data_IF_823676673212
#
_entry.id   IF_823676673212
#
_cell.length_a   1.000
_cell.length_b   1.000
_cell.length_c   1.000
_cell.angle_alpha   90.00
_cell.angle_beta   90.00
_cell.angle_gamma   90.00
#
_symmetry.space_group_name_H-M   'P 1'
#
loop_
_entity.id
_entity.type
_entity.pdbx_description
1 polymer ?
#
# COMPACT_ATOMS: atom_id res chain seq x y z
N UNK A 1 -4.12 40.42 -31.96
CA UNK A 1 -4.02 38.88 -32.82
C UNK A 1 -2.62 38.61 -32.60
N UNK A 2 -1.72 39.04 -31.50
CA UNK A 2 -0.26 38.09 -31.66
C UNK A 2 -0.07 37.53 -30.47
N UNK A 3 -0.65 37.67 -29.46
CA UNK A 3 -0.31 36.64 -28.00
C UNK A 3 -1.39 34.79 -28.17
N UNK A 4 -2.19 35.35 -28.66
CA UNK A 4 -2.69 33.98 -28.65
C UNK A 4 -1.89 32.75 -29.52
N UNK A 5 -1.24 33.26 -30.68
CA UNK A 5 -0.34 32.55 -31.36
C UNK A 5 0.88 31.91 -30.32
N UNK A 6 1.56 32.33 -29.60
CA UNK A 6 2.01 32.19 -28.35
C UNK A 6 1.34 31.37 -27.51
N UNK A 7 0.21 31.05 -27.22
CA UNK A 7 -0.43 30.39 -26.22
C UNK A 7 -0.56 28.77 -27.10
N UNK A 8 -1.07 29.18 -28.44
CA UNK A 8 -1.21 28.05 -29.41
C UNK A 8 0.03 27.41 -29.41
N UNK A 9 1.16 27.65 -29.40
CA UNK A 9 2.58 27.09 -29.97
C UNK A 9 3.08 26.38 -28.41
N UNK A 10 2.63 26.80 -27.35
CA UNK A 10 3.32 26.17 -26.23
C UNK A 10 2.08 25.23 -26.35
N UNK A 11 0.85 25.26 -26.41
CA UNK A 11 -0.18 24.12 -26.41
C UNK A 11 0.39 22.93 -27.22
N UNK A 12 1.11 23.18 -28.37
CA UNK A 12 1.58 22.47 -29.38
C UNK A 12 3.05 21.57 -29.17
N UNK A 13 3.57 22.46 -28.52
CA UNK A 13 4.98 22.24 -27.78
C UNK A 13 5.19 20.83 -26.54
N UNK A 14 4.16 20.50 -25.99
CA UNK A 14 3.86 19.91 -24.85
C UNK A 14 3.38 18.46 -25.27
N UNK A 15 2.67 18.49 -26.26
CA UNK A 15 2.15 17.67 -26.90
C UNK A 15 3.25 16.62 -27.47
N UNK A 16 4.32 15.81 -27.48
CA UNK A 16 4.77 14.56 -27.99
C UNK A 16 5.77 13.68 -26.81
N UNK A 17 5.66 13.86 -25.79
CA UNK A 17 6.63 12.94 -25.63
C UNK A 17 5.83 11.67 -24.59
N UNK A 18 6.15 10.49 -24.65
CA UNK A 18 5.11 9.54 -24.01
C UNK A 18 5.89 9.54 -22.33
N UNK A 19 5.09 10.00 -21.30
CA UNK A 19 5.71 10.42 -20.49
C UNK A 19 5.62 8.98 -19.64
N UNK A 20 6.13 8.09 -19.57
CA UNK A 20 6.38 6.83 -18.97
C UNK A 20 7.84 7.50 -18.01
N UNK A 21 7.45 7.98 -17.13
CA UNK A 21 8.66 8.39 -16.26
C UNK A 21 9.12 7.28 -15.33
N UNK A 22 9.53 6.37 -15.34
CA UNK A 22 10.42 5.14 -14.79
C UNK A 22 11.24 6.54 -13.66
N UNK A 23 11.14 6.17 -12.38
CA UNK A 23 12.27 6.81 -11.28
C UNK A 23 13.49 7.02 -11.35
N UNK A 24 13.97 7.95 -11.20
CA UNK A 24 15.64 7.70 -10.61
C UNK A 24 16.42 9.13 -10.67
N UNK A 25 16.52 9.37 -9.08
CA UNK A 25 17.51 10.58 -8.54
C UNK A 25 17.57 11.42 -9.03
N UNK A 26 17.73 12.44 -7.70
CA UNK A 26 18.62 13.88 -7.63
C UNK A 26 18.65 14.60 -8.78
N UNK A 27 17.60 16.15 -8.22
CA UNK A 27 17.69 17.15 -8.50
C UNK A 27 16.89 18.10 -7.42
N UNK A 28 18.25 18.36 -7.18
CA UNK A 28 18.56 19.45 -5.90
C UNK A 28 17.79 21.07 -6.20
N UNK A 29 16.73 21.07 -7.05
CA UNK A 29 16.47 22.53 -7.96
C UNK A 29 15.11 22.49 -7.07
N UNK A 30 14.95 23.73 -6.42
CA UNK A 30 13.43 24.16 -5.93
C UNK A 30 12.50 24.20 -6.44
N UNK A 31 13.03 25.06 -7.48
CA UNK A 31 11.97 24.83 -8.80
C UNK A 31 11.54 23.65 -9.21
N UNK A 32 12.36 22.97 -9.43
CA UNK A 32 11.97 21.36 -9.85
C UNK A 32 10.92 20.57 -8.78
N UNK A 33 11.88 21.06 -7.69
CA UNK A 33 10.85 19.85 -6.36
C UNK A 33 9.34 21.07 -6.52
N UNK A 34 9.28 22.30 -6.54
CA UNK A 34 8.06 23.11 -6.49
C UNK A 34 7.53 22.42 -7.85
N UNK A 35 7.69 22.34 -9.39
CA UNK A 35 7.01 21.89 -9.96
C UNK A 35 6.97 20.60 -9.85
N UNK A 36 7.60 19.28 -9.44
CA UNK A 36 7.38 18.15 -9.26
C UNK A 36 6.19 18.12 -8.29
N UNK A 37 6.41 19.17 -6.99
CA UNK A 37 5.10 18.78 -5.87
C UNK A 37 3.65 19.87 -6.43
N UNK A 38 3.60 21.17 -7.43
CA UNK A 38 2.53 20.80 -8.42
C UNK A 38 2.04 19.70 -9.34
N UNK A 39 2.96 19.21 -10.00
CA UNK A 39 2.71 18.31 -10.47
C UNK A 39 2.09 16.80 -9.71
N UNK A 40 2.59 16.27 -8.37
CA UNK A 40 2.18 15.52 -7.75
C UNK A 40 0.60 16.21 -7.28
N UNK A 41 0.39 17.18 -6.62
CA UNK A 41 -0.57 17.22 -6.54
C UNK A 41 -2.17 17.71 -7.41
N UNK A 42 -1.36 17.62 -8.73
CA UNK A 42 -2.70 18.57 -10.21
C UNK A 42 -2.90 17.16 -10.62
N UNK A 43 -1.50 16.56 -10.53
CA UNK A 43 -1.39 15.03 -11.56
C UNK A 43 -1.87 14.02 -10.94
N UNK A 44 -1.81 14.02 -9.38
CA UNK A 44 -1.83 12.60 -8.81
C UNK A 44 -3.21 12.02 -9.29
N UNK A 45 -2.48 10.89 -9.88
CA UNK A 45 -3.72 10.30 -10.84
C UNK A 45 -4.43 9.48 -9.27
N UNK A 46 -5.99 9.66 -8.99
CA UNK A 46 -6.33 9.32 -7.99
C UNK A 46 -6.64 7.84 -7.11
N UNK A 47 -5.82 7.17 -8.75
CA UNK A 47 -5.86 5.57 -8.37
C UNK A 47 -4.19 5.86 -7.61
N UNK A 48 -3.36 6.71 -7.76
CA UNK A 48 -2.42 6.31 -6.82
C UNK A 48 -2.25 7.11 -5.09
N UNK A 49 -4.02 7.84 -5.06
CA UNK A 49 -4.23 8.18 -3.59
C UNK A 49 -4.66 7.23 -3.28
N UNK A 50 -5.49 6.62 -4.12
CA UNK A 50 -6.26 5.37 -3.65
C UNK A 50 -5.33 3.60 -2.83
N UNK A 51 -4.49 4.04 -4.10
CA UNK A 51 -3.43 2.92 -4.03
C UNK A 51 -2.42 2.97 -2.43
N UNK A 52 -1.86 4.19 -2.32
CA UNK A 52 -1.23 4.81 -0.92
C UNK A 52 -2.01 4.26 0.40
N UNK A 53 -3.43 4.91 0.16
CA UNK A 53 -5.01 4.57 1.25
C UNK A 53 -4.76 2.85 1.60
N UNK A 54 -4.98 2.06 0.19
CA UNK A 54 -5.21 0.40 0.38
C UNK A 54 -3.97 0.25 0.96
N UNK A 55 -2.89 0.41 0.47
CA UNK A 55 -1.52 0.07 1.17
C UNK A 55 -1.68 0.13 2.78
N UNK A 56 -1.44 1.58 3.18
CA UNK A 56 -1.66 1.52 4.28
C UNK A 56 -2.70 0.92 5.29
N UNK A 57 -3.59 0.70 4.84
CA UNK A 57 -4.99 0.02 5.43
C UNK A 57 -4.99 -1.25 5.84
N UNK A 58 -3.88 -2.00 4.28
CA UNK A 58 -3.90 -3.28 4.82
C UNK A 58 -2.65 -3.77 5.75
N UNK A 59 -1.56 -2.86 5.92
CA UNK A 59 -0.14 -2.98 6.58
C UNK A 59 -0.59 -2.59 8.01
N UNK A 60 -1.41 -1.76 7.95
CA UNK A 60 -2.31 -1.56 9.87
C UNK A 60 -2.82 -3.07 10.41
N UNK A 61 -3.66 -2.93 9.78
CA UNK A 61 -4.70 -4.17 9.92
C UNK A 61 -4.24 -5.38 9.81
N UNK A 62 -3.00 -5.71 8.82
CA UNK A 62 -1.92 -7.06 9.31
C UNK A 62 -1.36 -7.16 10.60
N UNK A 63 -0.61 -5.37 10.87
CA UNK A 63 0.26 -5.54 11.85
C UNK A 63 -0.97 -5.94 13.24
N UNK A 64 -2.09 -5.18 13.14
CA UNK A 64 -2.81 -5.29 14.22
C UNK A 64 -3.14 -6.66 14.65
N UNK A 65 -3.56 -7.80 13.91
CA UNK A 65 -4.39 -8.78 13.26
C UNK A 65 -2.64 -9.83 14.02
N UNK A 66 -1.84 -9.53 13.72
CA UNK A 66 -0.32 -10.15 14.03
C UNK A 66 -0.20 -9.60 15.60
N UNK A 67 -0.71 -8.54 15.64
CA UNK A 67 -0.26 -7.78 17.11
C UNK A 67 -1.22 -9.00 18.26
N UNK A 68 -2.47 -9.44 17.84
CA UNK A 68 -3.73 -9.78 18.75
C UNK A 68 -3.22 -11.20 18.73
N UNK A 69 -3.39 -11.86 17.67
CA UNK A 69 -2.71 -13.17 17.61
C UNK A 69 -1.37 -13.50 18.80
N UNK A 70 -0.03 -12.35 18.24
CA UNK A 70 0.82 -12.88 19.50
C UNK A 70 0.57 -12.58 20.67
N UNK A 71 -0.48 -11.79 20.90
CA UNK A 71 -0.92 -11.53 22.62
C UNK A 71 -1.44 -12.55 22.95
N UNK A 72 -2.84 -13.25 22.17
CA UNK A 72 -3.13 -14.50 22.33
C UNK A 72 -2.24 -15.87 22.81
N UNK A 73 -1.77 -16.08 21.76
CA UNK A 73 -0.84 -17.15 21.74
C UNK A 73 0.31 -16.91 23.53
N UNK A 74 1.06 -15.60 23.62
CA UNK A 74 1.21 -15.56 24.64
C UNK A 74 0.54 -15.82 25.93
N UNK A 75 -0.32 -15.65 26.29
CA UNK A 75 -1.54 -15.83 27.07
C UNK A 75 -1.87 -16.93 27.30
N UNK A 76 -2.22 -17.88 25.89
CA UNK A 76 -2.22 -19.32 25.70
C UNK A 76 -1.09 -19.90 26.79
N UNK A 77 0.29 -19.97 26.65
CA UNK A 77 1.05 -20.74 26.28
C UNK A 77 1.53 -20.23 28.37
N UNK A 78 1.66 -18.71 28.88
CA UNK A 78 1.39 -18.84 30.35
C UNK A 78 0.43 -19.14 31.38
N UNK A 79 -0.95 -19.24 30.77
CA UNK A 79 -1.96 -19.84 31.26
C UNK A 79 -1.92 -20.89 31.62
N UNK A 80 -1.45 -21.92 30.66
CA UNK A 80 -1.14 -23.61 30.56
C UNK A 80 0.06 -23.43 31.34
N UNK A 81 1.25 -22.76 31.35
CA UNK A 81 2.75 -22.73 31.90
C UNK A 81 3.17 -24.42 30.85
N UNK A 82 3.09 -24.13 29.98
CA UNK A 82 3.94 -24.98 28.74
C UNK A 82 4.90 -24.90 28.95
N UNK A 83 5.87 -25.65 29.05
CA UNK A 83 7.17 -26.07 28.92
C UNK A 83 7.95 -26.81 28.50
N UNK A 84 9.20 -26.87 27.71
CA UNK A 84 9.58 -27.81 26.54
C UNK A 84 9.69 -29.32 27.23
N UNK A 85 9.76 -29.83 28.71
CA UNK A 85 9.71 -30.96 29.19
C UNK A 85 7.89 -31.60 28.80
N UNK A 86 6.80 -30.43 28.91
CA UNK A 86 5.48 -30.63 28.87
C UNK A 86 5.31 -31.36 27.13
N UNK A 87 6.19 -30.39 25.89
CA UNK A 87 6.10 -31.05 24.61
C UNK A 87 6.50 -32.15 24.34
N UNK A 88 7.89 -32.64 25.05
CA UNK A 88 8.60 -33.72 24.84
C UNK A 88 7.86 -34.97 25.86
N UNK A 89 6.99 -34.87 26.89
CA UNK A 89 6.26 -36.14 27.40
C UNK A 89 4.67 -36.12 26.51
N UNK A 90 4.69 -35.34 25.98
CA UNK A 90 3.23 -35.08 25.11
C UNK A 90 1.95 -34.71 25.95
N UNK A 91 2.42 -34.66 27.48
CA UNK A 91 1.45 -34.48 28.14
C UNK A 91 0.10 -33.67 28.20
N UNK A 92 -1.02 -34.04 29.48
CA UNK A 92 -2.05 -33.42 28.95
C UNK A 92 -2.22 -31.81 28.50
N UNK A 93 -1.42 -30.94 29.53
CA UNK A 93 -0.95 -29.61 28.61
C UNK A 93 -0.64 -29.14 27.31
N UNK A 94 -0.03 -30.25 26.84
CA UNK A 94 0.16 -30.23 25.03
C UNK A 94 -1.07 -30.27 24.53
N UNK A 95 -1.86 -31.01 24.50
CA UNK A 95 -3.31 -31.60 23.69
C UNK A 95 -4.39 -30.74 24.62
N UNK A 96 -3.86 -29.82 25.94
CA UNK A 96 -5.09 -28.81 25.81
C UNK A 96 -4.60 -27.24 25.30
N UNK A 97 -3.64 -26.82 25.01
CA UNK A 97 -2.49 -26.35 24.12
C UNK A 97 -2.98 -26.42 22.34
N UNK A 98 -3.20 -27.59 22.11
CA UNK A 98 -3.25 -28.28 20.71
C UNK A 98 -4.54 -27.33 20.60
N UNK A 99 -5.95 -28.09 21.15
CA UNK A 99 -7.00 -27.92 21.42
C UNK A 99 -7.27 -25.69 21.26
N UNK A 100 -6.65 -25.22 22.26
CA UNK A 100 -6.42 -23.61 21.80
C UNK A 100 -5.73 -23.45 20.80
N UNK A 101 -5.16 -24.02 20.30
CA UNK A 101 -4.59 -23.70 18.87
C UNK A 101 -5.53 -24.09 17.85
N UNK A 102 -6.04 -24.72 17.54
CA UNK A 102 -7.09 -25.31 16.87
C UNK A 102 -8.47 -23.96 17.00
N UNK A 103 -8.79 -23.53 18.03
CA UNK A 103 -10.34 -23.17 18.31
C UNK A 103 -9.76 -21.10 17.67
N UNK A 104 -8.22 -21.02 17.58
CA UNK A 104 -7.73 -19.64 16.67
C UNK A 104 -7.89 -20.23 15.42
N UNK A 105 -9.12 -19.36 14.79
CA UNK A 105 -9.66 -19.40 13.30
C UNK A 105 -8.35 -19.08 12.70
N UNK A 106 -7.74 -17.95 13.05
CA UNK A 106 -6.93 -17.09 11.92
C UNK A 106 -5.46 -17.53 11.95
N UNK A 107 -5.10 -18.27 13.30
CA UNK A 107 -3.78 -19.34 13.11
C UNK A 107 -4.33 -20.77 12.01
N UNK A 108 -2.74 -20.11 11.24
CA UNK A 108 -2.10 -20.95 10.30
C UNK A 108 -1.50 -21.99 10.57
N UNK A 109 -0.30 -21.23 11.58
CA UNK A 109 0.80 -22.51 12.12
C UNK A 109 1.49 -21.65 13.11
N UNK A 110 2.12 -22.50 13.78
CA UNK A 110 2.93 -22.83 15.21
C UNK A 110 3.86 -23.18 15.04
N UNK A 111 5.42 -22.88 15.17
CA UNK A 111 6.31 -23.54 14.82
C UNK A 111 7.50 -22.80 16.94
N UNK A 112 7.70 -23.86 17.04
CA UNK A 112 8.56 -23.84 18.72
C UNK A 112 10.25 -23.85 18.07
N UNK A 113 11.32 -23.57 17.83
CA UNK A 113 12.57 -23.39 17.78
C UNK A 113 13.58 -22.93 18.52
N UNK A 114 14.28 -23.92 18.62
CA UNK A 114 15.34 -23.94 19.92
C UNK A 114 17.05 -23.64 19.02
N UNK A 115 17.45 -23.27 19.53
CA UNK A 115 19.57 -23.33 18.91
C UNK A 115 19.24 -25.19 18.26
N UNK A 116 19.01 -26.23 19.31
CA UNK A 116 19.07 -27.55 18.90
C UNK A 116 17.95 -28.10 18.08
N UNK A 117 17.13 -27.20 17.30
CA UNK A 117 16.27 -27.20 16.24
C UNK A 117 15.07 -27.31 16.54
N UNK A 118 13.47 -28.07 15.68
CA UNK A 118 12.20 -27.51 15.83
C UNK A 118 11.78 -28.73 17.28
N UNK A 119 11.48 -27.90 18.02
CA UNK A 119 10.99 -28.41 19.95
C UNK A 119 9.63 -28.80 19.56
N UNK A 120 8.57 -28.04 18.38
CA UNK A 120 7.00 -28.33 18.39
C UNK A 120 6.70 -27.65 17.11
N UNK A 121 6.08 -28.46 16.88
CA UNK A 121 5.09 -27.65 15.07
C UNK A 121 3.17 -27.98 15.15
N UNK A 122 3.13 -27.08 14.69
CA UNK A 122 1.53 -27.32 14.43
C UNK A 122 0.72 -26.64 13.16
N UNK A 123 0.27 -26.68 12.28
CA UNK A 123 -0.10 -26.73 11.46
C UNK A 123 0.60 -26.89 9.87
N UNK A 124 0.08 -26.02 9.02
CA UNK A 124 0.86 -26.21 7.89
C UNK A 124 1.97 -25.39 7.27
N UNK A 125 3.01 -25.79 7.22
CA UNK A 125 4.21 -25.12 7.18
C UNK A 125 5.23 -25.38 5.63
N UNK A 126 4.80 -26.23 4.99
CA UNK A 126 4.77 -26.68 3.91
C UNK A 126 5.86 -25.86 2.90
N UNK A 127 4.97 -24.33 2.31
CA UNK A 127 5.52 -23.29 1.74
C UNK A 127 6.34 -22.14 2.55
N UNK A 128 6.73 -22.49 3.74
CA UNK A 128 8.15 -21.78 4.23
C UNK A 128 9.30 -22.63 4.10
N UNK A 129 9.37 -23.46 4.22
CA UNK A 129 10.60 -24.98 3.52
C UNK A 129 11.51 -24.45 2.60
N UNK A 130 12.55 -23.87 2.32
CA UNK A 130 13.59 -23.96 1.31
C UNK A 130 13.34 -25.21 0.38
N UNK A 131 13.05 -26.22 1.29
CA UNK A 131 12.96 -27.60 0.23
C UNK A 131 12.02 -28.41 0.28
N UNK A 132 10.58 -27.64 0.77
CA UNK A 132 9.55 -27.51 1.00
C UNK A 132 9.04 -29.10 2.26
N UNK A 133 10.20 -29.25 2.83
CA UNK A 133 10.13 -30.37 4.10
C UNK A 133 11.28 -30.38 4.95
N UNK A 134 12.72 -29.70 5.06
CA UNK A 134 13.16 -29.57 5.94
C UNK A 134 12.59 -28.57 6.89
N UNK A 135 12.09 -28.76 8.25
CA UNK A 135 11.84 -28.15 9.25
C UNK A 135 12.39 -27.51 9.84
N UNK A 136 13.97 -27.48 9.10
CA UNK A 136 15.34 -27.24 10.03
C UNK A 136 15.90 -25.32 9.44
N UNK A 137 15.30 -25.16 7.90
CA UNK A 137 15.50 -24.34 7.36
C UNK A 137 13.99 -23.59 7.22
N UNK A 138 14.10 -22.29 8.22
CA UNK A 138 13.10 -21.25 7.18
C UNK A 138 13.19 -20.71 6.32
N UNK A 139 13.06 -20.40 5.34
CA UNK A 139 13.13 -19.17 4.23
C UNK A 139 12.57 -17.76 4.87
N UNK A 140 14.19 -17.29 5.20
CA UNK A 140 13.79 -15.83 5.33
C UNK A 140 13.72 -14.63 4.81
N UNK A 141 12.91 -15.39 3.36
CA UNK A 141 12.05 -14.49 2.81
C UNK A 141 10.78 -13.76 3.62
N UNK A 142 10.95 -12.17 4.17
CA UNK A 142 9.54 -12.25 4.47
C UNK A 142 9.75 -12.59 6.24
N UNK A 143 10.04 -11.19 7.17
CA UNK A 143 9.62 -11.62 8.63
C UNK A 143 8.81 -11.90 8.97
N UNK A 144 8.62 -13.59 9.63
CA UNK A 144 7.71 -14.21 9.98
C UNK A 144 7.43 -14.13 11.60
N UNK A 145 6.10 -13.65 11.44
CA UNK A 145 6.31 -12.72 12.89
C UNK A 145 6.74 -14.08 14.37
N UNK A 146 7.37 -13.43 15.34
CA UNK A 146 8.03 -14.31 16.10
C UNK A 146 8.14 -13.68 17.14
N UNK A 147 8.49 -14.65 18.75
CA UNK A 147 8.44 -13.77 19.80
C UNK A 147 9.18 -14.86 21.08
N UNK A 148 10.71 -14.66 21.47
CA UNK A 148 11.09 -15.10 22.55
C UNK A 148 10.09 -16.01 23.49
N UNK A 149 10.10 -17.11 23.75
CA UNK A 149 9.97 -18.21 25.17
C UNK A 149 10.74 -18.74 25.55
N UNK A 150 10.76 -19.01 26.80
CA UNK A 150 12.12 -19.67 27.66
C UNK A 150 13.33 -19.32 26.90
N UNK A 151 14.23 -20.57 26.58
CA UNK A 151 15.75 -20.41 25.87
C UNK A 151 15.33 -20.82 23.71
N UNK A 152 13.53 -20.64 23.69
CA UNK A 152 13.58 -20.35 22.26
C UNK A 152 13.07 -19.68 21.86
N UNK A 153 12.71 -19.70 20.55
CA UNK A 153 11.91 -19.02 19.63
C UNK A 153 10.44 -19.53 19.16
N UNK A 154 9.43 -19.16 19.00
CA UNK A 154 7.77 -19.35 18.47
C UNK A 154 8.09 -18.47 17.43
N UNK A 155 7.78 -19.01 16.41
CA UNK A 155 7.11 -18.31 15.21
C UNK A 155 5.96 -19.16 14.50
N UNK A 156 5.03 -18.23 13.96
CA UNK A 156 3.86 -18.03 13.74
C UNK A 156 3.08 -17.13 12.68
N UNK A 157 1.87 -17.87 11.77
CA UNK A 157 1.57 -17.26 10.82
C UNK A 157 -0.32 -16.89 10.66
N UNK A 158 -0.76 -15.96 10.47
CA UNK A 158 -2.15 -15.61 10.04
C UNK A 158 -2.35 -16.68 8.47
N UNK A 159 -3.50 -17.34 8.74
CA UNK A 159 -3.95 -17.60 7.92
C UNK A 159 -5.53 -17.72 7.89
N UNK A 160 -5.94 -16.95 6.64
CA UNK A 160 -7.24 -16.35 6.42
C UNK A 160 -8.40 -17.73 6.44
N UNK A 161 -9.19 -18.09 7.08
CA UNK A 161 -10.01 -18.98 6.81
C UNK A 161 -11.13 -18.63 5.67
N UNK A 162 -11.23 -20.34 4.93
CA UNK A 162 -11.59 -19.83 3.21
C UNK A 162 -13.00 -19.21 3.58
N UNK A 163 -13.22 -18.44 2.80
CA UNK A 163 -14.52 -18.11 2.96
C UNK A 163 -14.72 -16.40 3.30
N UNK A 164 -13.71 -16.25 4.53
CA UNK A 164 -13.57 -14.85 4.98
C UNK A 164 -13.16 -13.36 4.23
N UNK A 165 -14.11 -12.64 3.46
CA UNK A 165 -13.67 -11.49 3.66
C UNK A 165 -13.44 -10.14 4.60
N UNK A 166 -12.08 -9.82 5.38
CA UNK A 166 -12.40 -8.85 5.85
C UNK A 166 -13.21 -7.77 5.90
N UNK A 167 -14.42 -7.33 6.49
CA UNK A 167 -15.30 -6.74 6.24
C UNK A 167 -14.67 -5.04 6.31
N UNK A 168 -13.51 -4.96 6.74
CA UNK A 168 -12.88 -3.60 6.93
C UNK A 168 -12.56 -3.17 5.22
N UNK A 169 -12.50 -3.75 4.37
CA UNK A 169 -12.20 -4.02 3.06
C UNK A 169 -13.13 -3.60 2.33
N UNK A 170 -14.52 -3.68 2.53
CA UNK A 170 -15.82 -3.86 2.08
C UNK A 170 -15.93 -2.35 1.45
N UNK A 171 -15.57 -1.22 2.43
CA UNK A 171 -16.01 0.25 1.79
C UNK A 171 -16.45 0.33 0.48
N UNK A 172 -16.99 1.21 0.00
CA UNK A 172 -17.93 0.89 -1.30
C UNK A 172 -17.42 2.15 -1.66
N UNK A 173 -16.30 2.62 -2.33
CA UNK A 173 -15.93 3.67 -2.58
C UNK A 173 -14.28 3.34 -3.16
N UNK A 174 -13.94 2.25 -3.53
CA UNK A 174 -12.49 1.82 -4.13
C UNK A 174 -12.90 1.36 -5.36
N UNK A 175 -12.17 1.96 -6.21
CA UNK A 175 -12.42 2.00 -7.99
C UNK A 175 -11.41 0.71 -8.23
N UNK A 176 -10.14 0.88 -7.55
CA UNK A 176 -9.00 -0.13 -7.75
C UNK A 176 -8.76 -1.26 -7.03
N UNK A 177 -9.25 -2.44 -8.03
CA UNK A 177 -8.98 -3.42 -7.02
C UNK A 177 -8.10 -3.96 -6.61
N UNK A 178 -7.52 -4.67 -5.00
CA UNK A 178 -6.36 -5.24 -4.84
C UNK A 178 -6.91 -6.55 -4.50
N UNK A 179 -5.35 -7.56 -4.19
CA UNK A 179 -5.10 -8.59 -3.48
C UNK A 179 -4.11 -9.51 -2.96
N UNK A 180 -4.01 -8.78 -1.70
CA UNK A 180 -3.34 -9.30 -0.80
C UNK A 180 -3.03 -10.80 -0.42
N UNK A 181 -1.57 -11.35 -0.79
CA UNK A 181 -1.12 -12.27 -0.36
C UNK A 181 -0.50 -12.65 0.97
N UNK A 182 -0.60 -13.79 1.47
CA UNK A 182 0.48 -13.76 2.87
C UNK A 182 1.69 -14.68 2.18
N UNK A 183 3.18 -14.24 2.55
CA UNK A 183 4.09 -15.22 2.25
C UNK A 183 3.72 -16.82 2.24
N UNK A 184 2.60 -17.46 2.93
CA UNK A 184 2.25 -18.72 3.03
C UNK A 184 1.31 -18.82 1.71
N UNK A 185 1.27 -17.47 1.18
CA UNK A 185 0.64 -18.21 -0.31
C UNK A 185 -0.92 -17.85 -0.52
N UNK A 186 -1.31 -17.33 0.81
CA UNK A 186 -2.86 -17.68 1.12
C UNK A 186 -3.62 -16.41 1.08
N UNK A 187 -4.42 -15.80 0.24
CA UNK A 187 -5.20 -14.59 0.04
C UNK A 187 -5.78 -13.93 1.28
N UNK A 188 -5.41 -13.06 1.87
CA UNK A 188 -5.11 -12.44 3.00
C UNK A 188 -6.55 -11.40 3.06
N UNK A 189 -6.18 -10.30 1.96
CA UNK A 189 -7.18 -9.04 1.95
C UNK A 189 -7.43 -9.05 0.58
N UNK A 190 -8.69 -8.64 0.26
CA UNK A 190 -9.49 -8.15 -0.84
C UNK A 190 -10.73 -7.57 -1.07
N UNK A 191 -11.03 -6.59 -1.99
CA UNK A 191 -12.04 -6.01 -2.00
C UNK A 191 -12.97 -6.59 -3.37
N UNK A 192 -12.35 -7.48 -3.42
CA UNK A 192 -12.84 -8.40 -5.08
C UNK A 192 -14.01 -9.30 -4.45
N UNK A 193 -15.66 -9.03 -4.21
CA UNK A 193 -15.80 -10.55 -3.94
C UNK A 193 -15.88 -11.32 -4.63
N UNK A 194 -15.84 -11.30 -6.22
CA UNK A 194 -15.54 -12.11 -7.07
C UNK A 194 -14.48 -13.61 -6.84
N UNK A 195 -13.24 -13.35 -6.22
CA UNK A 195 -12.24 -13.94 -6.64
C UNK A 195 -12.96 -14.77 -5.59
N UNK A 196 -12.32 -16.24 -6.02
CA UNK A 196 -12.25 -17.61 -4.94
C UNK A 196 -11.25 -16.97 -3.72
N UNK A 197 -12.03 -17.21 -2.62
CA UNK A 197 -10.89 -16.91 -1.50
C UNK A 197 -9.88 -18.50 -0.86
N UNK A 198 -9.83 -19.29 -1.89
CA UNK A 198 -9.04 -20.21 -2.00
C UNK A 198 -7.80 -20.42 -3.03
N UNK A 199 -7.92 -19.42 -3.71
CA UNK A 199 -7.23 -19.07 -4.98
C UNK A 199 -5.21 -18.93 -3.89
N UNK A 200 -4.58 -19.36 -4.93
CA UNK A 200 -3.04 -19.54 -4.45
C UNK A 200 -2.19 -18.38 -5.13
N UNK A 201 -1.03 -18.05 -4.43
CA UNK A 201 -0.46 -16.82 -4.87
C UNK A 201 0.15 -17.52 -6.45
N UNK A 202 0.58 -18.74 -6.50
CA UNK A 202 1.31 -19.37 -7.34
C UNK A 202 0.19 -19.40 -8.52
N UNK A 203 -0.83 -19.79 -8.46
CA UNK A 203 -1.67 -19.59 -9.46
C UNK A 203 -2.64 -17.85 -10.05
N UNK A 204 -2.32 -17.58 -9.20
CA UNK A 204 -3.26 -15.76 -9.01
C UNK A 204 -1.83 -15.31 -9.79
N UNK A 205 -0.42 -15.57 -9.46
CA UNK A 205 0.28 -14.39 -10.46
C UNK A 205 0.62 -14.91 -11.96
N UNK A 206 0.48 -16.04 -12.29
CA UNK A 206 0.16 -16.41 -13.83
C UNK A 206 -1.39 -15.73 -14.38
N UNK A 207 -2.80 -15.57 -13.45
CA UNK A 207 -3.67 -14.87 -13.67
C UNK A 207 -3.71 -13.33 -13.50
N UNK A 208 -2.76 -12.92 -13.26
CA UNK A 208 -2.43 -11.34 -12.52
C UNK A 208 -1.51 -11.14 -14.17
N UNK A 209 -0.56 -11.65 -14.12
CA UNK A 209 0.52 -11.56 -15.93
C UNK A 209 -0.75 -11.14 -17.24
N UNK A 210 -1.74 -11.65 -17.28
CA UNK A 210 -2.79 -11.15 -18.17
C UNK A 210 -3.44 -10.59 -17.75
N UNK A 211 -3.91 -9.88 -16.82
CA UNK A 211 -4.72 -8.71 -16.19
C UNK A 211 -3.33 -7.57 -16.98
N UNK A 212 -2.05 -7.76 -16.05
CA UNK A 212 -1.37 -6.66 -16.55
C UNK A 212 -1.02 -6.21 -18.03
N UNK A 213 -1.19 -7.70 -18.84
CA UNK A 213 -1.22 -6.66 -20.42
C UNK A 213 -2.74 -6.38 -20.93
N UNK A 214 -3.66 -6.40 -19.99
CA UNK A 214 -5.01 -5.51 -20.56
C UNK A 214 -5.02 -4.23 -19.75
N UNK A 215 -4.56 -4.38 -18.55
CA UNK A 215 -3.83 -2.84 -17.90
C UNK A 215 -2.56 -2.59 -17.40
N UNK A 216 -1.86 -2.04 -18.10
CA UNK A 216 -0.54 -1.63 -17.76
C UNK A 216 -0.32 -0.78 -16.42
N UNK A 217 -1.33 -0.07 -15.99
CA UNK A 217 -0.99 0.76 -14.73
C UNK A 217 -1.39 -0.49 -13.02
N UNK A 218 -1.40 -2.29 -13.54
CA UNK A 218 -1.43 -2.99 -12.81
C UNK A 218 0.11 -2.92 -11.97
N UNK A 219 0.12 -2.82 -10.93
CA UNK A 219 2.00 -2.98 -9.79
C UNK A 219 1.56 -4.18 -8.73
N UNK A 220 2.71 -4.69 -8.45
CA UNK A 220 3.15 -5.92 -7.59
C UNK A 220 3.77 -5.12 -6.57
N UNK A 221 3.48 -4.90 -5.23
CA UNK A 221 3.92 -4.27 -4.16
C UNK A 221 4.55 -5.34 -2.82
N UNK A 222 5.46 -5.45 -2.75
CA UNK A 222 5.69 -6.61 -1.62
C UNK A 222 6.22 -5.20 -0.15
N UNK A 223 5.27 -5.63 1.02
CA UNK A 223 5.15 -5.23 2.09
C UNK A 223 5.20 -6.21 3.40
N UNK A 224 6.61 -6.40 3.60
CA UNK A 224 6.88 -6.45 5.05
C UNK A 224 6.37 -8.50 4.51
N UNK A 225 5.47 -9.16 5.15
CA UNK A 225 5.01 -10.67 5.01
C UNK A 225 3.87 -10.39 3.83
N UNK A 226 3.88 -9.63 2.96
CA UNK A 226 2.38 -9.38 2.39
C UNK A 226 3.05 -8.71 0.20
N UNK A 227 2.29 -10.19 -0.31
CA UNK A 227 2.63 -9.92 -1.54
C UNK A 227 1.34 -8.77 -2.32
N UNK A 228 1.19 -8.23 -2.16
CA UNK A 228 0.00 -6.92 -3.04
C UNK A 228 -0.24 -6.93 -4.71
N UNK A 229 -1.01 -6.88 -4.82
CA UNK A 229 -1.31 -7.10 -6.47
C UNK A 229 -2.12 -5.76 -6.61
N UNK A 230 -2.44 -4.85 -7.19
CA UNK A 230 -2.91 -3.63 -7.72
C UNK A 230 -3.48 -3.60 -9.22
N UNK A 231 -4.69 -3.47 -9.15
CA UNK A 231 -5.20 -3.26 -10.22
C UNK A 231 -5.98 -2.02 -10.69
N UNK A 232 -5.65 -0.74 -10.98
CA UNK A 232 -6.67 0.30 -11.67
C UNK A 232 -7.88 0.45 -11.81
N UNK A 233 -8.67 0.60 -11.35
CA UNK A 233 -10.05 0.80 -11.85
C UNK A 233 -9.49 1.84 -13.18
N UNK A 234 -11.38 1.57 -13.95
CA UNK A 234 -11.40 2.39 -14.91
C UNK A 234 -11.98 3.83 -14.83
N UNK A 235 -10.71 4.80 -15.00
CA UNK A 235 -11.71 6.25 -14.65
C UNK A 235 -12.75 6.74 -14.95
N UNK A 236 -13.46 6.63 -13.93
CA UNK A 236 -15.48 7.06 -14.40
C UNK A 236 -15.60 8.28 -15.18
N UNK A 237 -16.35 9.47 -15.48
CA UNK A 237 -16.69 10.68 -16.29
C UNK A 237 -16.66 11.36 -15.30
N UNK A 238 -17.03 11.21 -14.12
CA UNK A 238 -16.80 11.81 -12.91
C UNK A 238 -15.59 12.95 -12.74
N UNK A 239 -14.51 11.77 -12.88
CA UNK A 239 -12.68 11.74 -13.00
C UNK A 239 -12.83 13.22 -13.66
N UNK A 240 -12.99 12.75 -15.26
CA UNK A 240 -12.92 14.25 -16.43
C UNK A 240 -13.26 15.24 -16.05
N UNK A 241 -14.62 15.40 -15.38
CA UNK A 241 -15.05 16.51 -15.20
C UNK A 241 -14.13 17.21 -13.41
N UNK A 242 -13.64 16.81 -12.72
CA UNK A 242 -13.03 17.16 -11.62
C UNK A 242 -11.57 17.79 -11.99
N UNK A 243 -10.92 16.89 -13.07
CA UNK A 243 -9.62 17.08 -13.86
C UNK A 243 -10.05 18.63 -14.62
N UNK A 244 -11.10 18.33 -15.57
CA UNK A 244 -11.48 19.84 -16.04
C UNK A 244 -11.65 20.81 -14.96
N UNK A 245 -12.12 20.52 -13.95
CA UNK A 245 -12.48 21.78 -12.85
C UNK A 245 -11.13 22.02 -12.16
N UNK A 246 -9.86 21.48 -12.69
CA UNK A 246 -8.56 22.08 -11.71
C UNK A 246 -7.91 22.36 -12.85
N UNK A 247 -8.02 21.98 -14.07
CA UNK A 247 -7.55 22.92 -14.84
C UNK A 247 -7.83 24.41 -15.09
N UNK A 248 -8.98 24.28 -14.98
CA UNK A 248 -10.02 25.53 -14.92
C UNK A 248 -9.56 26.75 -13.88
N UNK A 249 -9.35 26.00 -12.86
CA UNK A 249 -9.29 26.70 -11.21
C UNK A 249 -7.62 27.12 -11.85
N UNK A 250 -6.67 26.32 -11.89
CA UNK A 250 -5.31 26.93 -12.48
C UNK A 250 -5.03 28.38 -13.49
N UNK A 251 -6.05 27.78 -14.69
CA UNK A 251 -5.83 29.04 -15.56
C UNK A 251 -6.55 29.78 -15.04
N UNK A 252 -7.61 29.77 -14.47
CA UNK A 252 -8.36 31.20 -13.51
C UNK A 252 -6.91 31.99 -12.94
N UNK A 253 -6.45 31.18 -11.85
CA UNK A 253 -5.15 31.67 -10.92
C UNK A 253 -4.02 32.11 -11.91
N UNK A 254 -3.90 31.63 -12.90
CA UNK A 254 -2.52 32.37 -13.67
C UNK A 254 -3.04 33.87 -13.94
N UNK A 255 -4.59 33.28 -14.92
CA UNK A 255 -5.31 35.02 -15.09
C UNK A 255 -5.27 35.59 -14.59
N UNK A 256 -5.63 35.44 -13.24
CA UNK A 256 -5.77 36.08 -11.77
C UNK A 256 -4.45 37.34 -11.19
N UNK A 257 -3.37 36.31 -11.22
CA UNK A 257 -2.02 36.45 -10.42
C UNK A 257 -1.22 37.19 -11.79
N UNK A 258 -1.60 36.89 -13.19
CA UNK A 258 -0.99 37.91 -14.00
C UNK A 258 -1.73 39.48 -14.27
N UNK A 259 -2.97 39.32 -14.09
CA UNK A 259 -3.84 40.92 -13.81
C UNK A 259 -3.43 41.51 -12.73
N UNK A 260 -3.69 40.85 -11.64
CA UNK A 260 -2.86 41.49 -10.38
C UNK A 260 -1.51 42.31 -10.63
N UNK A 261 -0.44 41.50 -11.27
CA UNK A 261 1.03 41.87 -11.57
C UNK A 261 1.09 43.40 -12.99
N UNK A 262 -0.29 42.97 -13.25
CA UNK A 262 -0.35 43.96 -14.38
C UNK A 262 -0.81 45.35 -13.98
N UNK A 263 -1.98 44.83 -12.96
CA UNK A 263 -2.22 46.14 -11.93
C UNK A 263 -1.01 46.97 -11.13
N UNK A 264 0.07 45.97 -10.56
CA UNK A 264 0.29 46.59 -9.57
C UNK A 264 1.76 47.47 -10.36
N UNK A 265 2.03 46.81 -11.41
CA UNK A 265 3.24 47.45 -12.05
C UNK A 265 2.23 49.10 -13.20
N UNK A 266 1.36 48.72 -13.74
CA UNK A 266 0.58 50.32 -13.70
C UNK A 266 0.54 51.29 -12.32
N UNK A 267 1.86 52.32 -12.75
CA UNK A 267 2.19 52.96 -11.48
C UNK A 267 0.50 54.08 -11.50
N UNK A 268 0.51 54.46 -10.32
CA UNK A 268 -0.36 55.49 -9.89
C UNK A 268 0.14 57.02 -10.82
N UNK A 269 -0.68 57.22 -11.67
CA UNK A 269 -0.77 58.87 -12.12
C UNK A 269 -0.70 59.35 -10.75
N UNK A 270 0.01 59.70 -9.99
CA UNK A 270 0.79 60.68 -9.07
C UNK A 270 0.95 61.88 -10.00
N UNK A 271 0.07 63.00 -10.10
CA UNK A 271 -0.16 63.97 -10.59
C UNK A 271 0.61 64.81 -9.84
N UNK A 272 1.62 65.29 -9.95
CA UNK A 272 2.57 66.29 -9.01
C UNK A 272 2.03 68.04 -9.04
N UNK A 273 1.47 68.49 -8.04
CA UNK A 273 1.43 69.29 -8.64
C UNK A 273 2.17 70.52 -9.17
N UNK A 274 1.76 70.94 -10.48
CA UNK A 274 2.80 72.35 -10.72
C UNK A 274 3.01 73.05 -9.80
N UNK A 275 3.96 73.14 -9.60
CA UNK A 275 4.91 74.80 -9.03
C UNK A 275 4.35 75.45 -10.29
N UNK A 276 3.48 76.54 -9.68
CA UNK A 276 3.03 77.47 -10.35
C UNK A 276 3.84 78.40 -9.46
N UNK A 277 4.78 79.09 -9.65
CA UNK A 277 5.39 80.04 -8.93
C UNK A 277 4.45 81.85 -9.24
N UNK A 278 3.52 82.24 -8.22
CA UNK A 278 2.55 83.43 -8.61
C UNK A 278 3.65 85.05 -9.30
N UNK A 279 3.34 84.77 -10.18
CA UNK A 279 3.63 86.53 -11.16
C UNK A 279 2.51 87.10 -10.33
N UNK A 280 2.61 87.87 -9.63
CA UNK A 280 3.01 89.11 -8.82
C UNK A 280 2.86 89.39 -7.18
#
# INVERSE_FOLDING_TARGET
MRIYFLFLSFLVGIGYEPIFAQTKLDSSDPLTELIYSISEVIFSNPFRKEETEIRKRITESNATEIRDLRIQLKNTIRSLSLSRSDVKSKNGKLLSFESELESIPSLGGFLWKDESGTIYQWGDWSDFYEDGFSREKLRFEGQIPSFSYEAGTLYFFLRNPPGSLPVEFSFLGWESNFYAFGDEGSLRYTNDFRLDPSERLGDFRKAFDSIRKKNPGSQIITASDLTIFMVPGKPKPIYYIFLFLRFFLIGWTILLATYIIRMSLSFPKNHLPEHRAPLS
#
